data_IF_550591904882
#
_entry.id   IF_550591904882
#
_cell.length_a   1.000
_cell.length_b   1.000
_cell.length_c   1.000
_cell.angle_alpha   90.00
_cell.angle_beta   90.00
_cell.angle_gamma   90.00
#
_symmetry.space_group_name_H-M   'P 1'
#
loop_
_entity.id
_entity.type
_entity.pdbx_description
1 polymer ?
#
# COMPACT_ATOMS: atom_id res chain seq x y z
N UNK A 1 -5.94 -17.54 10.58
CA UNK A 1 -7.27 -17.61 10.72
C UNK A 1 -7.99 -16.11 9.63
N UNK A 2 -7.37 -14.97 9.51
CA UNK A 2 -7.82 -14.46 8.26
C UNK A 2 -7.64 -15.03 6.70
N UNK A 3 -6.71 -15.40 6.85
CA UNK A 3 -6.64 -16.60 5.77
C UNK A 3 -7.73 -17.42 5.15
N UNK A 4 -7.96 -18.38 6.48
CA UNK A 4 -9.20 -18.96 5.94
C UNK A 4 -10.10 -18.06 5.83
N UNK A 5 -10.76 -17.21 6.65
CA UNK A 5 -12.03 -17.08 6.73
C UNK A 5 -12.38 -15.92 5.29
N UNK A 6 -11.03 -15.60 4.86
CA UNK A 6 -11.31 -14.45 3.50
C UNK A 6 -11.17 -15.76 2.12
N UNK A 7 -10.51 -16.69 2.42
CA UNK A 7 -10.49 -17.88 1.13
C UNK A 7 -11.93 -18.21 1.52
N UNK A 8 -12.55 -18.63 2.37
CA UNK A 8 -13.70 -19.20 2.38
C UNK A 8 -14.68 -18.17 1.65
N UNK A 9 -14.90 -17.21 1.46
CA UNK A 9 -15.64 -15.86 0.65
C UNK A 9 -15.38 -15.25 0.10
N UNK A 10 -13.82 -15.98 -0.80
CA UNK A 10 -13.42 -15.68 -2.30
C UNK A 10 -13.06 -14.51 -2.47
N UNK A 11 -12.42 -13.84 -0.52
CA UNK A 11 -12.02 -12.76 -0.81
C UNK A 11 -10.24 -12.60 -1.49
N UNK A 12 -9.81 -11.50 -1.87
CA UNK A 12 -7.95 -11.51 -2.20
C UNK A 12 -7.76 -12.17 -3.51
N UNK A 13 -8.64 -12.95 -4.50
CA UNK A 13 -8.52 -13.25 -5.60
C UNK A 13 -8.05 -12.11 -6.64
N UNK A 14 -7.13 -11.72 -7.20
CA UNK A 14 -7.04 -10.42 -8.38
C UNK A 14 -6.13 -11.25 -9.70
N UNK A 15 -6.61 -11.03 -10.60
CA UNK A 15 -6.35 -11.07 -11.92
C UNK A 15 -5.72 -9.97 -12.80
N UNK A 16 -4.12 -9.75 -12.21
CA UNK A 16 -3.87 -8.09 -13.21
C UNK A 16 -2.72 -8.22 -14.67
N UNK A 17 -2.78 -7.38 -15.30
CA UNK A 17 -1.67 -7.44 -16.50
C UNK A 17 -0.87 -6.28 -15.76
N UNK A 18 0.50 -7.33 -15.27
CA UNK A 18 1.63 -6.55 -15.01
C UNK A 18 2.61 -6.07 -16.30
N UNK A 19 3.44 -4.98 -16.14
CA UNK A 19 4.53 -4.19 -16.98
C UNK A 19 5.64 -4.62 -16.10
N UNK A 20 6.91 -5.70 -16.86
CA UNK A 20 7.74 -5.32 -16.57
C UNK A 20 8.96 -4.53 -16.95
N UNK A 21 9.94 -4.61 -16.25
CA UNK A 21 11.06 -3.47 -16.32
C UNK A 21 11.65 -3.68 -17.86
N UNK A 22 11.68 -4.61 -18.45
CA UNK A 22 12.32 -5.10 -19.62
C UNK A 22 10.71 -4.85 -21.08
N UNK A 23 9.91 -4.51 -20.50
CA UNK A 23 8.86 -3.48 -21.60
C UNK A 23 7.93 -4.59 -21.44
N UNK A 24 8.04 -6.18 -21.03
CA UNK A 24 7.10 -7.16 -21.44
C UNK A 24 5.97 -7.27 -20.38
N UNK A 25 4.45 -7.72 -21.10
CA UNK A 25 3.76 -7.46 -20.02
C UNK A 25 2.99 -8.90 -19.63
N UNK A 26 3.13 -9.30 -18.24
CA UNK A 26 2.71 -10.52 -17.90
C UNK A 26 1.50 -10.28 -16.91
N UNK A 27 0.32 -11.15 -17.06
CA UNK A 27 -1.03 -12.02 -16.78
C UNK A 27 -0.28 -12.85 -15.45
N UNK A 28 -0.65 -12.33 -14.30
CA UNK A 28 -0.63 -13.06 -12.90
C UNK A 28 -1.90 -12.82 -12.21
N UNK A 29 -2.46 -14.48 -11.45
CA UNK A 29 -3.69 -14.58 -10.79
C UNK A 29 -2.69 -14.50 -8.93
N UNK A 30 -3.04 -13.68 -8.17
CA UNK A 30 -3.04 -13.80 -7.03
C UNK A 30 -3.71 -13.84 -6.20
N UNK A 31 -3.64 -14.36 -4.68
CA UNK A 31 -4.80 -14.87 -4.05
C UNK A 31 -3.66 -14.56 -2.22
N UNK A 32 -4.25 -13.53 -1.54
CA UNK A 32 -3.81 -13.00 -0.46
C UNK A 32 -5.18 -12.63 0.15
N UNK A 33 -5.81 -13.52 0.64
CA UNK A 33 -7.52 -13.12 1.65
C UNK A 33 -7.04 -12.19 2.72
N UNK A 34 -5.71 -12.82 3.80
CA UNK A 34 -5.78 -12.15 4.70
C UNK A 34 -5.09 -10.72 4.86
N UNK A 35 -4.43 -10.46 3.35
CA UNK A 35 -3.30 -9.38 3.04
C UNK A 35 -4.61 -7.87 3.00
N UNK A 36 -5.32 -8.64 2.00
CA UNK A 36 -6.46 -8.17 0.98
C UNK A 36 -7.29 -7.41 2.48
N UNK A 37 -7.62 -8.27 3.02
CA UNK A 37 -8.70 -7.83 4.39
C UNK A 37 -7.46 -6.38 5.21
N UNK A 38 -6.80 -6.94 5.25
CA UNK A 38 -6.13 -5.71 6.43
C UNK A 38 -5.62 -4.66 5.80
N UNK A 39 -5.27 -4.61 4.35
CA UNK A 39 -4.74 -3.56 3.12
C UNK A 39 -6.49 -2.57 3.52
N UNK A 40 -7.46 -3.25 2.91
CA UNK A 40 -8.61 -2.69 2.76
C UNK A 40 -8.96 -1.87 3.78
N UNK A 41 -9.04 -2.72 5.05
CA UNK A 41 -9.40 -1.86 6.49
C UNK A 41 -8.67 -0.81 6.77
N UNK A 42 -7.18 -1.05 6.55
CA UNK A 42 -6.21 0.27 7.04
C UNK A 42 -6.26 1.35 6.02
N UNK A 43 -6.96 1.10 4.91
CA UNK A 43 -7.32 2.20 3.60
C UNK A 43 -8.20 2.99 3.70
N UNK A 44 -8.91 2.47 4.49
CA UNK A 44 -10.67 3.05 5.28
C UNK A 44 -10.39 3.82 6.62
N UNK A 45 -9.26 3.61 7.19
CA UNK A 45 -8.69 4.14 8.36
C UNK A 45 -7.99 5.60 7.93
N UNK A 46 -8.01 4.97 7.39
CA UNK A 46 -6.86 6.51 6.63
C UNK A 46 -7.83 7.76 5.89
N UNK A 47 -8.73 7.38 5.21
CA UNK A 47 -9.65 7.96 4.64
C UNK A 47 -10.49 8.37 5.70
N UNK A 48 -10.78 8.18 7.15
CA UNK A 48 -11.46 8.52 8.05
C UNK A 48 -10.72 9.68 9.01
N UNK A 49 -9.50 9.25 8.96
CA UNK A 49 -8.72 9.99 10.03
C UNK A 49 -8.07 11.70 9.52
N UNK A 50 -6.96 10.86 8.00
CA UNK A 50 -6.24 11.61 7.01
C UNK A 50 -7.31 12.72 6.08
N UNK A 51 -6.88 14.01 6.23
CA UNK A 51 -7.91 15.03 5.26
C UNK A 51 -7.03 14.58 3.63
N UNK A 52 -7.99 15.13 3.03
CA UNK A 52 -8.23 14.72 1.43
C UNK A 52 -6.79 14.56 0.74
N UNK A 53 -5.98 16.25 0.82
CA UNK A 53 -4.65 16.63 0.29
C UNK A 53 -3.94 15.34 0.98
N UNK A 54 -3.81 15.64 2.07
CA UNK A 54 -2.46 14.29 2.82
C UNK A 54 -2.80 13.23 2.24
N UNK A 55 -3.87 12.51 2.28
CA UNK A 55 -4.13 11.54 1.53
C UNK A 55 -4.07 11.31 0.07
N UNK A 56 -4.27 11.61 -0.24
CA UNK A 56 -3.73 11.70 -2.29
C UNK A 56 -2.11 12.16 -2.40
N UNK A 57 -1.63 12.75 -1.28
CA UNK A 57 0.02 12.97 -1.37
C UNK A 57 0.80 11.75 -1.45
N UNK A 58 -0.33 11.25 0.23
CA UNK A 58 0.25 9.78 0.68
C UNK A 58 0.29 9.15 -0.65
N UNK A 59 -0.49 8.74 -1.48
CA UNK A 59 -0.97 7.95 -2.38
C UNK A 59 0.29 8.00 -4.03
N UNK A 60 0.08 9.34 -4.23
CA UNK A 60 1.41 9.60 -5.30
C UNK A 60 3.09 9.25 -4.51
N UNK A 61 3.31 9.55 -3.20
CA UNK A 61 4.26 9.04 -2.59
C UNK A 61 4.67 7.41 -2.69
N UNK A 62 3.41 6.78 -2.21
CA UNK A 62 3.58 5.05 -2.45
C UNK A 62 3.66 4.64 -3.43
N UNK A 63 2.94 5.12 -5.06
CA UNK A 63 3.48 4.61 -5.96
C UNK A 63 4.64 5.14 -6.42
N UNK A 64 4.99 6.24 -6.55
CA UNK A 64 6.26 6.22 -6.41
C UNK A 64 7.77 5.70 -5.82
N UNK A 65 7.75 5.37 -4.41
CA UNK A 65 8.09 4.73 -3.41
C UNK A 65 8.22 2.83 -4.29
N UNK A 66 6.79 2.55 -4.85
CA UNK A 66 6.97 1.10 -5.11
C UNK A 66 7.52 0.95 -6.30
N UNK A 67 7.10 1.75 -7.25
CA UNK A 67 8.02 1.99 -8.70
C UNK A 67 9.78 1.89 -8.41
N UNK A 68 10.42 2.62 -7.29
CA UNK A 68 11.57 2.58 -6.99
C UNK A 68 12.52 1.17 -6.72
N UNK A 69 11.35 0.94 -5.42
CA UNK A 69 11.67 -0.56 -5.33
C UNK A 69 11.86 -1.50 -6.05
N UNK A 70 10.52 -1.46 -7.01
CA UNK A 70 10.38 -2.59 -8.13
C UNK A 70 11.49 -2.43 -9.30
N UNK A 71 12.09 -1.08 -9.78
CA UNK A 71 13.41 -1.09 -10.28
C UNK A 71 14.67 -1.49 -9.71
N UNK A 72 14.73 -2.25 -8.57
CA UNK A 72 15.83 -2.01 -7.75
C UNK A 72 16.72 -0.91 -7.26
N UNK A 73 16.20 0.36 -7.10
CA UNK A 73 16.89 1.42 -6.73
C UNK A 73 16.61 1.45 -5.11
N UNK A 74 17.00 0.43 -4.26
CA UNK A 74 16.98 0.67 -3.02
C UNK A 74 18.00 1.48 -2.28
N UNK A 75 19.02 1.79 -2.47
CA UNK A 75 20.00 2.51 -2.13
C UNK A 75 20.64 3.41 -2.57
N UNK A 76 19.22 4.66 -3.38
CA UNK A 76 19.16 5.60 -3.76
C UNK A 76 18.68 6.11 -2.80
N UNK A 77 19.39 7.88 -2.97
CA UNK A 77 18.57 8.87 -2.27
C UNK A 77 16.93 9.32 -2.60
N UNK A 78 16.94 8.85 -3.56
CA UNK A 78 15.62 9.01 -3.38
C UNK A 78 14.52 8.24 -3.24
N UNK A 79 14.99 6.76 -2.95
CA UNK A 79 14.32 5.84 -2.09
C UNK A 79 14.01 6.27 -0.28
N UNK A 80 15.08 7.23 0.20
CA UNK A 80 15.38 7.58 1.24
C UNK A 80 14.15 8.84 1.41
N UNK A 81 14.14 9.59 0.80
CA UNK A 81 13.19 10.42 0.33
C UNK A 81 11.93 10.11 0.54
N UNK A 82 11.26 9.20 -0.06
CA UNK A 82 9.98 9.11 -0.48
C UNK A 82 9.66 8.07 0.64
N UNK A 83 10.38 7.30 1.52
CA UNK A 83 10.36 6.61 2.19
C UNK A 83 9.68 7.55 3.51
N UNK A 84 10.81 8.74 4.14
CA UNK A 84 10.67 9.11 5.17
C UNK A 84 9.20 10.30 5.10
N UNK A 85 9.02 10.55 4.05
CA UNK A 85 7.58 11.10 3.56
C UNK A 85 6.66 10.17 4.18
N UNK A 86 6.33 9.02 3.50
CA UNK A 86 5.34 8.01 4.03
C UNK A 86 5.63 7.83 5.08
N UNK A 87 6.37 7.84 5.70
CA UNK A 87 6.60 7.58 7.41
C UNK A 87 6.13 8.50 8.28
N UNK A 88 6.27 9.76 7.79
CA UNK A 88 5.85 10.77 8.21
C UNK A 88 4.22 11.24 8.31
N UNK A 89 3.89 10.23 7.27
CA UNK A 89 2.23 10.40 6.83
C UNK A 89 1.73 9.40 7.90
N UNK A 90 2.27 8.05 8.31
CA UNK A 90 1.67 7.12 8.77
C UNK A 90 1.95 7.96 10.25
N UNK A 91 3.00 8.39 11.14
CA UNK A 91 2.73 8.37 11.82
C UNK A 91 2.00 9.66 12.43
N UNK A 92 1.51 10.42 11.76
CA UNK A 92 -0.18 11.56 11.64
C UNK A 92 -1.38 10.31 11.87
N UNK A 93 -1.41 9.39 11.27
CA UNK A 93 -2.39 8.23 11.42
C UNK A 93 -2.07 7.79 13.29
N UNK A 94 -0.95 7.27 13.71
CA UNK A 94 -0.73 6.80 14.99
C UNK A 94 -1.13 7.73 15.99
N UNK A 95 -0.72 9.00 15.46
CA UNK A 95 -0.93 10.02 16.94
C UNK A 95 -2.42 10.49 17.48
N UNK A 96 -3.28 10.46 15.58
CA UNK A 96 -4.69 10.78 15.82
C UNK A 96 -5.23 9.56 16.41
N UNK A 97 -5.37 8.48 16.03
CA UNK A 97 -5.77 7.47 16.96
C UNK A 97 -5.09 7.18 18.54
N UNK A 98 -4.37 7.67 19.03
CA UNK A 98 -3.60 7.58 19.88
C UNK A 98 -4.60 8.75 20.91
N UNK A 99 -4.53 10.12 20.27
CA UNK A 99 -5.46 11.01 20.85
C UNK A 99 -6.51 11.16 20.87
N UNK A 100 -7.20 10.16 20.36
CA UNK A 100 -8.96 10.30 20.30
C UNK A 100 -9.44 9.15 21.48
N UNK A 101 -8.61 8.99 22.75
CA UNK A 101 -8.74 8.16 23.69
C UNK A 101 -8.57 8.71 24.53
#
# INVERSE_FOLDING_TARGET
KLNELGGKHGIGIVDIVENRVVGMKSRGVYETPGGTILYEAHQQLEELVLDRATYEMKEEIGNKFSQVVYEGKWFTPLREALQRNDCNCCCILDRTLICSN
#
